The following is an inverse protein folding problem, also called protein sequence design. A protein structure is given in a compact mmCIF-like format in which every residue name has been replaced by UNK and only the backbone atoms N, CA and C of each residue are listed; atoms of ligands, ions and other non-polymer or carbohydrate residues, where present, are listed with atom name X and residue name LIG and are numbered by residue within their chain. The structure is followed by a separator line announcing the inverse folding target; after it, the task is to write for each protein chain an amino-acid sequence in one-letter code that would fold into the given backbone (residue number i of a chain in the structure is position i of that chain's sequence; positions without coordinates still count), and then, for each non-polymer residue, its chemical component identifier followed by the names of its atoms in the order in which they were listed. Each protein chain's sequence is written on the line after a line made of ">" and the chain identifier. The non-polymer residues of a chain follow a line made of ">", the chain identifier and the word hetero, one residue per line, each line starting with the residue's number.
data_IF_193896421865
#
_entry.id   IF_193896421865
#
_cell.length_a   1.000
_cell.length_b   1.000
_cell.length_c   1.000
_cell.angle_alpha   90.00
_cell.angle_beta   90.00
_cell.angle_gamma   90.00
#
_symmetry.space_group_name_H-M   'P 1'
#
loop_
_entity.id
_entity.type
_entity.pdbx_description
1 polymer ?
#
# COMPACT_ATOMS: atom_id res chain seq x y z
N UNK A 1 17.40 18.09 1.76
CA UNK A 1 16.64 19.26 1.73
C UNK A 1 16.21 20.28 0.44
N UNK A 2 16.74 19.90 -0.81
CA UNK A 2 16.26 20.93 -1.87
C UNK A 2 15.14 20.32 -2.33
N UNK A 3 14.28 18.79 -2.38
CA UNK A 3 13.45 18.12 -2.71
C UNK A 3 12.25 18.38 -1.76
N UNK A 4 12.20 18.89 -0.66
CA UNK A 4 11.14 19.14 0.44
C UNK A 4 10.49 20.40 -0.51
N UNK A 5 11.13 21.75 -1.00
CA UNK A 5 11.10 22.85 -1.04
C UNK A 5 10.11 22.72 -2.51
N UNK A 6 10.62 21.73 -3.38
CA UNK A 6 9.87 21.63 -4.54
C UNK A 6 8.77 21.14 -4.45
N UNK A 7 8.23 20.20 -3.13
CA UNK A 7 7.15 19.81 -3.23
C UNK A 7 5.94 20.40 -2.39
N UNK A 8 6.70 21.87 -1.45
CA UNK A 8 6.32 22.81 -0.91
C UNK A 8 5.66 23.59 -2.13
N UNK A 9 6.54 23.99 -2.88
CA UNK A 9 6.23 25.14 -4.06
C UNK A 9 5.36 24.66 -4.40
N UNK A 10 5.27 23.43 -5.23
CA UNK A 10 4.16 22.52 -6.02
C UNK A 10 2.54 23.06 -5.06
N UNK A 11 2.79 22.18 -3.68
CA UNK A 11 1.81 22.30 -2.82
C UNK A 11 0.94 24.08 -2.54
N UNK A 12 1.72 24.81 -2.64
CA UNK A 12 1.51 26.16 -2.49
C UNK A 12 0.80 26.67 -3.41
N UNK A 13 2.05 26.61 -4.52
CA UNK A 13 0.62 26.72 -6.17
C UNK A 13 -0.56 26.26 -6.32
N UNK A 14 -0.99 25.32 -5.45
CA UNK A 14 -2.31 24.36 -5.69
C UNK A 14 -3.24 25.38 -4.78
N UNK A 15 -2.89 25.52 -3.84
CA UNK A 15 -4.26 26.28 -2.86
C UNK A 15 -4.40 27.81 -3.07
N UNK A 16 -3.53 28.77 -3.74
CA UNK A 16 -3.89 30.04 -4.38
C UNK A 16 -4.45 30.22 -5.51
N UNK A 17 -4.05 29.13 -6.09
CA UNK A 17 -4.83 29.16 -7.94
C UNK A 17 -5.87 28.83 -7.96
N UNK A 18 -7.25 28.68 -7.34
CA UNK A 18 -8.32 28.55 -8.71
C UNK A 18 -8.43 29.40 -9.15
N UNK A 19 -7.91 30.92 -9.39
CA UNK A 19 -8.71 31.58 -10.75
C UNK A 19 -6.88 31.49 -11.50
N UNK A 20 -5.55 30.53 -11.03
CA UNK A 20 -4.79 30.55 -11.85
C UNK A 20 -5.01 29.32 -12.91
N UNK A 21 -5.34 28.37 -12.38
CA UNK A 21 -6.21 27.05 -12.87
C UNK A 21 -7.09 27.94 -14.34
N UNK A 22 -7.69 28.40 -14.12
CA UNK A 22 -8.24 29.01 -14.73
C UNK A 22 -7.64 29.72 -15.83
N UNK A 23 -6.66 30.39 -16.10
CA UNK A 23 -5.81 31.14 -16.61
C UNK A 23 -4.94 30.31 -18.07
N UNK A 24 -4.57 29.31 -17.21
CA UNK A 24 -3.73 27.95 -17.55
C UNK A 24 -4.78 27.39 -18.80
N UNK A 25 -6.48 27.08 -18.36
CA UNK A 25 -6.83 26.63 -19.68
C UNK A 25 -7.19 27.01 -20.55
N UNK A 26 -6.85 28.73 -20.76
CA UNK A 26 -6.93 29.60 -21.97
C UNK A 26 -6.09 29.53 -22.67
N UNK A 27 -4.53 28.92 -22.45
CA UNK A 27 -3.31 28.63 -23.43
C UNK A 27 -3.55 27.03 -23.56
N UNK A 28 -4.11 26.51 -24.57
CA UNK A 28 -4.00 25.08 -24.92
C UNK A 28 -2.75 24.50 -24.91
N UNK A 29 -1.72 24.91 -25.34
CA UNK A 29 -0.45 24.86 -25.45
C UNK A 29 -0.03 24.36 -23.71
N UNK A 30 0.06 25.84 -22.55
CA UNK A 30 0.14 25.19 -21.51
C UNK A 30 -0.86 24.32 -20.64
N UNK A 31 -1.55 24.16 -21.27
CA UNK A 31 -2.53 23.14 -20.63
C UNK A 31 -1.80 21.52 -21.43
N UNK A 32 -1.72 21.64 -22.78
CA UNK A 32 -0.53 20.27 -23.18
C UNK A 32 0.22 19.53 -22.73
N UNK A 33 1.27 20.59 -22.10
CA UNK A 33 2.78 20.35 -21.41
C UNK A 33 1.68 20.30 -19.84
N UNK A 34 0.93 20.53 -19.34
CA UNK A 34 1.03 20.28 -17.73
C UNK A 34 0.35 19.01 -18.03
N UNK A 35 -0.63 18.29 -19.30
CA UNK A 35 -1.17 17.04 -19.34
C UNK A 35 0.13 16.35 -18.68
N UNK A 36 1.34 16.35 -20.18
CA UNK A 36 1.92 15.71 -20.31
C UNK A 36 2.71 15.29 -18.85
N UNK A 37 2.94 16.80 -17.59
CA UNK A 37 3.61 16.53 -17.44
C UNK A 37 3.63 15.85 -15.97
N UNK A 38 1.89 15.97 -15.90
CA UNK A 38 1.28 15.30 -14.54
C UNK A 38 1.24 13.75 -14.89
N UNK A 39 0.88 13.28 -16.31
CA UNK A 39 0.63 12.08 -16.35
C UNK A 39 2.08 11.50 -16.11
N UNK A 40 2.95 11.90 -16.55
CA UNK A 40 4.54 11.41 -16.53
C UNK A 40 5.06 11.57 -14.21
N UNK A 41 4.21 12.37 -13.75
CA UNK A 41 4.20 11.95 -12.66
C UNK A 41 3.59 10.93 -12.09
N UNK A 42 2.03 10.87 -12.36
CA UNK A 42 0.88 9.90 -12.32
C UNK A 42 1.37 8.59 -12.41
N UNK A 43 2.42 8.39 -13.52
CA UNK A 43 2.81 7.21 -13.95
C UNK A 43 3.69 6.32 -12.72
N UNK A 44 4.43 6.88 -12.77
CA UNK A 44 5.89 6.69 -11.46
C UNK A 44 4.97 6.58 -9.91
N UNK A 45 4.22 7.65 -9.43
CA UNK A 45 3.90 7.58 -7.99
C UNK A 45 2.26 6.66 -8.04
N UNK A 46 2.01 5.88 -9.11
CA UNK A 46 1.14 4.86 -8.90
C UNK A 46 1.65 3.36 -9.24
N UNK A 47 2.73 3.50 -9.57
CA UNK A 47 3.62 2.41 -9.48
C UNK A 47 4.65 1.89 -8.50
N UNK A 48 5.26 3.28 -7.71
CA UNK A 48 6.26 3.30 -6.65
C UNK A 48 5.70 3.44 -5.43
N UNK A 49 4.55 3.92 -5.35
CA UNK A 49 3.64 4.78 -3.86
C UNK A 49 2.63 4.58 -4.26
N UNK A 50 1.62 3.48 -4.96
CA UNK A 50 0.46 3.42 -4.72
C UNK A 50 -0.76 3.35 -3.22
N UNK A 51 0.13 3.72 -2.04
CA UNK A 51 -0.74 3.72 -1.25
C UNK A 51 -1.13 5.56 -0.71
N UNK A 52 -0.47 5.93 -0.92
CA UNK A 52 -0.08 7.28 -0.94
C UNK A 52 -0.70 7.95 -2.51
N UNK A 53 -1.14 7.65 -3.21
CA UNK A 53 -1.65 7.90 -4.63
C UNK A 53 -2.79 8.75 -4.25
N UNK A 54 -2.81 9.57 -5.04
CA UNK A 54 -4.31 10.70 -4.71
C UNK A 54 -4.68 10.34 -6.03
N UNK A 55 -6.47 9.35 -5.71
CA UNK A 55 -6.70 9.20 -7.15
C UNK A 55 -7.54 10.22 -7.88
N UNK A 56 -7.87 11.24 -7.52
CA UNK A 56 -8.80 12.56 -7.76
C UNK A 56 -7.39 12.91 -8.77
N UNK A 57 -6.18 12.90 -8.97
CA UNK A 57 -5.22 12.77 -10.12
C UNK A 57 -5.09 12.50 -11.71
N UNK A 58 -5.73 11.54 -11.52
CA UNK A 58 -6.12 10.44 -12.37
C UNK A 58 -7.73 11.29 -13.01
N UNK A 59 -8.47 11.44 -12.58
CA UNK A 59 -9.63 12.02 -12.54
C UNK A 59 -9.58 13.45 -13.36
N UNK A 60 -8.64 14.26 -12.79
CA UNK A 60 -8.49 15.76 -12.87
C UNK A 60 -7.40 15.68 -14.57
N UNK A 61 -6.30 14.76 -14.73
CA UNK A 61 -5.98 14.51 -16.00
C UNK A 61 -7.19 14.00 -17.24
N UNK A 62 -7.61 13.41 -17.03
CA UNK A 62 -9.00 12.17 -17.60
C UNK A 62 -10.02 14.09 -18.34
N UNK A 63 -10.42 14.68 -16.82
CA UNK A 63 -10.69 16.37 -17.27
C UNK A 63 -9.56 17.25 -17.92
N UNK A 64 -9.08 17.46 -18.11
CA UNK A 64 -8.09 18.13 -18.52
C UNK A 64 -7.96 18.07 -19.88
N UNK A 65 -7.71 16.58 -20.24
CA UNK A 65 -8.00 16.05 -21.97
C UNK A 65 -9.16 16.46 -22.37
N UNK A 66 -10.44 16.04 -22.19
CA UNK A 66 -11.75 16.10 -22.19
C UNK A 66 -11.79 17.49 -23.13
N UNK A 67 -10.87 18.61 -21.94
CA UNK A 67 -11.14 20.13 -21.93
C UNK A 67 -10.34 20.16 -23.55
N UNK A 68 -9.03 19.89 -23.23
CA UNK A 68 -8.09 20.22 -24.72
C UNK A 68 -8.90 19.85 -25.67
N UNK A 69 -9.27 18.43 -25.66
CA UNK A 69 -9.40 17.50 -26.99
C UNK A 69 -10.89 18.33 -27.72
N UNK A 70 -11.88 18.96 -26.69
CA UNK A 70 -12.57 19.75 -26.88
C UNK A 70 -12.98 21.42 -27.52
N UNK A 71 -11.80 21.74 -27.17
CA UNK A 71 -11.04 23.02 -27.70
C UNK A 71 -10.25 23.29 -28.93
N UNK A 72 -9.44 22.32 -28.93
CA UNK A 72 -8.31 22.19 -29.89
C UNK A 72 -8.89 22.39 -31.47
N UNK A 73 -8.03 23.40 -32.25
CA UNK A 73 -8.60 23.35 -33.42
C UNK A 73 -7.85 21.53 -34.24
N UNK A 74 -9.20 21.61 -35.24
CA UNK A 74 -9.46 20.10 -35.79
C UNK A 74 -8.36 19.63 -36.61
N UNK A 75 -7.67 20.39 -37.15
CA UNK A 75 -6.26 20.63 -38.15
C UNK A 75 -5.35 20.23 -37.34
N UNK A 76 -4.75 19.94 -35.50
CA UNK A 76 -3.83 20.12 -34.58
C UNK A 76 -4.02 18.46 -35.00
N UNK A 77 -2.69 18.25 -35.07
CA UNK A 77 -2.18 16.87 -34.56
C UNK A 77 -2.53 16.15 -33.14
N UNK A 78 -3.39 15.06 -33.27
CA UNK A 78 -3.98 14.93 -32.01
C UNK A 78 -3.28 13.60 -31.54
N UNK A 79 -2.45 12.96 -32.40
CA UNK A 79 -1.84 11.78 -32.19
C UNK A 79 -1.50 11.43 -30.64
N UNK A 80 -0.50 12.11 -29.84
CA UNK A 80 0.13 11.98 -28.65
C UNK A 80 -0.81 12.11 -27.41
N UNK A 81 -2.33 12.94 -27.58
CA UNK A 81 -3.20 13.30 -26.74
C UNK A 81 -3.95 11.98 -26.49
N UNK A 82 -4.45 11.72 -27.81
CA UNK A 82 -4.96 10.27 -27.71
C UNK A 82 -4.24 9.18 -27.58
N UNK A 83 -3.28 9.26 -27.59
CA UNK A 83 -2.36 8.08 -27.08
C UNK A 83 -2.30 7.98 -25.14
N UNK A 84 -1.99 9.44 -24.65
CA UNK A 84 -2.37 9.13 -23.44
C UNK A 84 -3.45 9.19 -22.61
N UNK A 85 -4.94 9.90 -23.64
CA UNK A 85 -5.89 9.26 -23.09
C UNK A 85 -6.46 7.83 -23.12
N UNK A 86 -5.68 6.87 -24.11
CA UNK A 86 -5.75 5.74 -23.94
C UNK A 86 -4.85 4.80 -23.14
N UNK A 87 -3.96 5.32 -22.66
CA UNK A 87 -2.94 4.49 -21.11
C UNK A 87 -3.66 5.20 -20.40
N UNK A 88 -4.26 6.58 -20.07
CA UNK A 88 -5.24 6.62 -18.99
C UNK A 88 -6.60 5.72 -18.58
N UNK A 89 -6.58 4.98 -19.39
CA UNK A 89 -7.76 3.53 -19.47
C UNK A 89 -7.32 3.00 -18.88
N UNK A 90 -5.72 2.90 -18.41
CA UNK A 90 -5.36 1.19 -17.32
C UNK A 90 -5.76 1.58 -16.10
N UNK A 91 -6.06 2.61 -15.89
CA UNK A 91 -6.14 3.11 -14.46
C UNK A 91 -7.68 3.26 -14.24
N UNK A 92 -7.70 2.71 -13.19
CA UNK A 92 -9.07 3.11 -12.24
C UNK A 92 -10.24 3.92 -13.09
N UNK A 93 -11.54 3.56 -12.79
CA UNK A 93 -12.54 4.50 -13.24
C UNK A 93 -13.49 5.30 -12.58
N UNK A 94 -13.17 4.52 -11.33
CA UNK A 94 -13.83 4.67 -9.82
C UNK A 94 -12.82 4.67 -8.51
N UNK A 95 -13.24 5.70 -7.72
CA UNK A 95 -12.42 5.77 -6.47
C UNK A 95 -12.42 4.43 -5.54
N UNK A 96 -13.64 3.55 -5.47
CA UNK A 96 -13.85 2.26 -5.17
C UNK A 96 -13.16 0.68 -5.89
N UNK A 97 -13.03 0.94 -7.11
CA UNK A 97 -11.63 0.13 -7.75
C UNK A 97 -10.41 0.38 -7.39
N UNK A 98 -9.97 2.27 -7.24
CA UNK A 98 -8.68 1.77 -6.82
C UNK A 98 -8.34 1.93 -5.47
N UNK A 99 -9.20 2.23 -4.54
CA UNK A 99 -9.45 1.34 -2.86
C UNK A 99 -9.07 0.24 -3.03
N UNK A 100 -9.82 -0.59 -3.84
CA UNK A 100 -9.57 -2.33 -3.86
C UNK A 100 -7.93 -2.76 -4.21
N UNK A 101 -7.55 -2.28 -5.68
CA UNK A 101 -6.18 -2.43 -6.00
C UNK A 101 -5.30 -1.88 -5.17
N UNK A 102 -5.69 -0.42 -4.47
CA UNK A 102 -4.85 -0.12 -3.38
C UNK A 102 -4.21 -0.99 -2.54
N UNK A 103 -5.78 -1.37 -1.98
CA UNK A 103 -5.65 -2.66 -0.22
C UNK A 103 -5.06 -3.58 -1.07
N UNK A 104 -5.49 -4.41 -1.73
CA UNK A 104 -5.08 -5.57 -2.51
C UNK A 104 -3.20 -5.12 -2.86
N UNK A 105 -2.28 -4.47 -3.28
CA UNK A 105 -1.26 -3.72 -3.52
C UNK A 105 -0.84 -3.94 -2.21
N UNK A 106 -1.23 -2.63 -0.94
CA UNK A 106 -0.40 -2.87 0.36
C UNK A 106 -1.01 -4.45 0.89
N UNK A 107 -1.71 -4.66 0.86
CA UNK A 107 -1.49 -6.13 1.71
C UNK A 107 -0.94 -7.13 0.97
N UNK A 108 -0.30 -7.27 0.02
CA UNK A 108 0.85 -7.75 -0.86
C UNK A 108 2.33 -7.23 -0.19
N UNK A 109 2.66 -6.12 -1.15
CA UNK A 109 3.31 -5.83 -0.30
C UNK A 109 4.43 -5.56 1.30
N UNK A 110 2.96 -5.54 2.52
CA UNK A 110 3.27 -6.07 3.69
C UNK A 110 3.33 -7.05 4.12
N UNK A 111 2.70 -8.38 3.25
CA UNK A 111 2.78 -9.76 3.52
C UNK A 111 4.52 -10.23 3.23
N UNK A 112 4.49 -9.45 1.96
CA UNK A 112 6.04 -9.94 1.76
C UNK A 112 6.81 -9.44 2.97
N UNK A 113 7.04 -7.91 2.95
CA UNK A 113 8.01 -7.58 3.61
C UNK A 113 7.83 -8.30 5.25
N UNK A 114 6.99 -8.68 5.65
CA UNK A 114 6.17 -9.58 6.86
C UNK A 114 7.33 -10.84 7.03
N UNK A 115 7.11 -11.49 6.08
CA UNK A 115 7.43 -12.88 4.87
C UNK A 115 9.23 -12.86 5.12
N UNK A 116 9.44 -11.57 4.60
CA UNK A 116 11.08 -11.51 4.45
C UNK A 116 11.69 -11.54 5.61
N UNK A 117 11.11 -10.91 6.35
CA UNK A 117 11.87 -10.23 7.58
C UNK A 117 11.61 -11.81 8.94
N UNK A 118 10.77 -12.55 8.65
CA UNK A 118 10.42 -13.54 9.68
C UNK A 118 11.44 -14.86 8.90
N UNK A 119 11.93 -15.04 7.57
CA UNK A 119 12.65 -16.01 6.98
C UNK A 119 13.95 -15.42 7.41
N UNK A 120 14.46 -14.35 7.10
CA UNK A 120 15.78 -13.47 7.99
C UNK A 120 15.57 -14.02 9.17
N UNK A 121 14.84 -14.75 9.92
CA UNK A 121 14.77 -14.65 11.46
C UNK A 121 14.80 -13.70 12.34
N UNK A 122 14.49 -12.08 11.40
CA UNK A 122 14.61 -11.27 12.33
C UNK A 122 13.74 -10.61 13.01
N UNK A 123 13.14 -11.43 14.00
CA UNK A 123 11.81 -12.28 14.92
C UNK A 123 11.26 -10.55 15.56
N UNK A 124 12.01 -9.85 16.27
CA UNK A 124 11.52 -8.58 16.77
C UNK A 124 11.48 -7.47 15.45
N UNK A 125 11.65 -7.53 14.18
CA UNK A 125 11.58 -6.66 13.61
C UNK A 125 9.85 -7.18 13.08
N UNK A 126 9.61 -8.00 13.15
CA UNK A 126 8.37 -8.88 12.36
C UNK A 126 7.00 -8.56 13.57
N UNK A 127 7.46 -8.49 14.97
CA UNK A 127 6.48 -8.31 16.07
C UNK A 127 6.27 -6.60 15.64
N UNK A 128 7.24 -5.75 15.72
CA UNK A 128 7.07 -4.68 15.07
C UNK A 128 6.62 -4.65 13.79
N UNK A 129 6.80 -4.95 13.00
CA UNK A 129 5.69 -4.93 11.72
C UNK A 129 4.24 -5.12 11.81
N UNK A 130 3.91 -5.96 12.52
CA UNK A 130 2.91 -6.49 13.10
C UNK A 130 1.74 -5.61 13.53
N UNK A 131 2.67 -5.24 14.64
CA UNK A 131 2.05 -3.86 15.46
C UNK A 131 1.62 -2.72 14.19
N UNK A 132 2.43 -2.32 13.39
CA UNK A 132 2.45 -1.41 12.21
C UNK A 132 1.24 -1.81 11.20
N UNK A 133 1.52 -2.67 11.02
CA UNK A 133 0.35 -3.21 9.90
C UNK A 133 -1.39 -3.26 10.40
N UNK A 134 -1.46 -3.73 11.91
CA UNK A 134 -2.49 -3.90 12.52
C UNK A 134 -3.42 -2.86 12.30
N UNK A 135 -2.73 -1.33 12.46
CA UNK A 135 -3.65 -0.03 12.48
C UNK A 135 -4.42 -0.14 10.85
N UNK A 136 -3.57 -0.35 10.11
CA UNK A 136 -4.34 -0.05 8.66
C UNK A 136 -5.24 -1.38 7.78
N UNK A 137 -5.17 -2.76 8.84
CA UNK A 137 -6.08 -3.38 8.12
C UNK A 137 -5.90 -3.80 7.10
N UNK A 138 -4.97 -3.72 6.19
CA UNK A 138 -5.18 -4.55 4.83
C UNK A 138 -4.61 -5.74 5.26
N UNK A 139 -3.70 -6.66 6.28
CA UNK A 139 -3.74 -7.54 5.90
C UNK A 139 -4.82 -8.43 7.36
N UNK A 140 -5.45 -10.04 6.68
CA UNK A 140 -6.54 -9.97 8.26
C UNK A 140 -5.74 -10.65 9.34
N UNK A 141 -6.61 -10.00 10.08
CA UNK A 141 -6.09 -10.18 11.43
C UNK A 141 -5.70 -11.59 11.77
N UNK A 142 -6.25 -12.80 11.51
CA UNK A 142 -5.21 -13.99 11.36
C UNK A 142 -4.22 -14.25 11.12
N UNK A 143 -3.78 -13.83 9.92
CA UNK A 143 -2.15 -13.98 8.98
C UNK A 143 -1.24 -12.95 10.27
N UNK A 144 -1.51 -11.61 10.75
CA UNK A 144 -1.17 -10.81 11.72
C UNK A 144 -0.30 -11.56 13.18
N UNK A 145 -1.40 -12.19 13.16
CA UNK A 145 -1.70 -12.87 14.58
C UNK A 145 -0.84 -14.51 14.61
N UNK A 146 -0.74 -14.94 13.41
CA UNK A 146 -0.02 -16.16 12.94
C UNK A 146 1.07 -15.54 13.21
N UNK A 147 1.86 -14.66 12.67
CA UNK A 147 3.49 -14.59 12.34
C UNK A 147 3.93 -13.54 14.07
N UNK A 148 2.58 -13.13 14.46
CA UNK A 148 3.00 -13.03 15.94
C UNK A 148 4.02 -13.56 16.93
N UNK A 149 2.62 -14.56 16.66
CA UNK A 149 2.79 -16.13 17.80
C UNK A 149 3.76 -16.74 17.59
N UNK A 150 4.27 -16.84 16.35
CA UNK A 150 5.55 -17.50 15.83
C UNK A 150 6.75 -17.16 16.05
N UNK A 151 6.74 -15.80 15.96
CA UNK A 151 7.91 -14.85 16.27
C UNK A 151 8.04 -15.11 17.76
N UNK A 152 7.47 -14.73 18.66
CA UNK A 152 7.38 -14.97 20.23
C UNK A 152 7.83 -16.44 20.28
N UNK A 153 7.33 -17.86 19.54
CA UNK A 153 7.43 -18.58 20.00
C UNK A 153 9.14 -18.96 19.21
N UNK A 154 10.15 -18.42 17.88
CA UNK A 154 11.15 -18.53 17.80
C UNK A 154 12.13 -17.75 18.70
N UNK A 155 11.93 -16.44 19.12
CA UNK A 155 12.08 -15.90 20.19
C UNK A 155 12.56 -16.61 21.43
N UNK A 156 11.23 -17.16 21.70
CA UNK A 156 11.38 -18.36 22.63
C UNK A 156 12.34 -19.57 23.00
N UNK A 157 12.35 -20.04 21.67
CA UNK A 157 13.56 -20.90 21.55
C UNK A 157 14.92 -20.57 21.60
N UNK A 158 15.62 -18.91 21.48
CA UNK A 158 16.81 -18.86 21.80
C UNK A 158 17.03 -18.41 23.26
N UNK A 159 16.38 -18.13 24.20
CA UNK A 159 16.42 -17.36 25.87
C UNK A 159 16.24 -18.71 26.53
N UNK A 160 17.40 -18.60 27.58
CA UNK A 160 16.80 -19.73 29.07
C UNK A 160 15.27 -19.22 29.68
N UNK A 161 14.18 -19.49 29.48
CA UNK A 161 13.26 -19.26 30.20
C UNK A 161 12.65 -19.49 31.06
N UNK A 162 11.83 -19.08 31.93
CA UNK A 162 11.32 -19.58 32.95
C UNK A 162 10.13 -20.03 32.76
N UNK A 163 9.13 -20.91 33.63
CA UNK A 163 7.96 -21.24 33.10
C UNK A 163 7.12 -20.30 33.15
N UNK A 164 7.04 -19.38 33.97
CA UNK A 164 5.88 -18.06 33.59
C UNK A 164 5.92 -17.56 32.25
N UNK A 165 6.99 -17.52 31.45
CA UNK A 165 7.13 -17.26 30.04
C UNK A 165 6.86 -18.49 29.07
N UNK A 166 7.17 -19.62 29.25
CA UNK A 166 6.51 -21.25 28.58
C UNK A 166 4.91 -20.80 29.03
N UNK A 167 4.51 -20.49 29.79
CA UNK A 167 2.91 -20.62 30.08
C UNK A 167 2.50 -19.70 29.20
N UNK A 168 3.16 -18.44 29.15
CA UNK A 168 2.59 -17.20 28.66
C UNK A 168 2.65 -17.80 27.08
N UNK A 169 3.63 -18.54 26.35
CA UNK A 169 3.29 -18.54 25.04
C UNK A 169 2.31 -19.62 24.61
N UNK A 170 2.18 -20.64 25.28
CA UNK A 170 1.35 -21.60 25.33
C UNK A 170 -0.50 -21.12 25.18
N UNK A 171 -0.01 -19.88 26.23
CA UNK A 171 -1.57 -19.51 26.33
C UNK A 171 -1.93 -18.54 24.81
N UNK A 172 -0.95 -17.56 24.47
CA UNK A 172 -0.58 -16.87 22.81
C UNK A 172 -1.36 -17.83 22.21
N UNK A 173 -0.41 -19.01 21.78
CA UNK A 173 -0.59 -20.42 21.09
C UNK A 173 -1.78 -20.72 20.74
N UNK A 174 -2.72 -20.80 22.47
CA UNK A 174 -4.20 -21.83 22.61
C UNK A 174 -4.53 -20.20 21.99
N UNK A 175 -5.10 -19.27 21.93
CA UNK A 175 -5.66 -18.22 21.84
C UNK A 175 -5.59 -17.97 20.45
N UNK A 176 -4.73 -17.89 19.79
CA UNK A 176 -4.61 -17.69 18.24
C UNK A 176 -5.64 -18.64 17.47
N UNK A 177 -5.10 -20.20 18.09
CA UNK A 177 -5.89 -21.15 17.73
C UNK A 177 -7.39 -21.42 17.70
N UNK A 178 -8.09 -20.77 18.76
CA UNK A 178 -8.99 -20.85 19.20
C UNK A 178 -9.84 -19.69 18.48
N UNK A 179 -9.33 -18.17 18.22
CA UNK A 179 -9.87 -17.64 17.56
C UNK A 179 -9.64 -17.30 15.98
N UNK A 180 -8.61 -18.14 15.47
CA UNK A 180 -8.35 -18.39 13.90
C UNK A 180 -8.67 -19.95 13.04
N UNK A 181 -9.14 -20.50 14.17
CA UNK A 181 -9.23 -22.10 13.43
C UNK A 181 -10.04 -22.40 12.26
N UNK A 182 -9.56 -22.79 10.97
CA UNK A 182 -9.81 -23.25 10.31
C UNK A 182 -9.76 -22.01 9.20
N UNK A 183 -9.37 -20.83 9.68
CA UNK A 183 -9.11 -19.85 9.17
C UNK A 183 -7.71 -20.79 7.65
N UNK A 184 -6.49 -21.00 7.58
CA UNK A 184 -5.87 -21.64 7.25
C UNK A 184 -5.45 -23.29 7.27
N UNK A 185 -5.26 -24.08 7.24
CA UNK A 185 -5.32 -25.25 7.31
C UNK A 185 -3.32 -25.50 7.63
N UNK A 186 -2.93 -24.85 7.02
CA UNK A 186 -1.52 -24.87 6.75
C UNK A 186 -1.11 -24.20 8.46
N UNK A 187 -1.37 -23.18 8.66
CA UNK A 187 -1.60 -22.24 9.55
C UNK A 187 -1.65 -22.86 11.29
N UNK A 188 -2.77 -23.73 10.81
CA UNK A 188 -3.57 -24.80 12.10
C UNK A 188 -2.70 -25.90 12.47
N UNK A 189 -2.27 -25.98 11.55
CA UNK A 189 -1.35 -27.57 12.20
C UNK A 189 0.07 -26.98 12.71
N UNK A 190 0.71 -26.20 12.13
CA UNK A 190 1.99 -25.13 12.49
C UNK A 190 1.71 -25.02 13.73
N UNK A 191 0.67 -24.43 14.19
CA UNK A 191 0.35 -24.18 15.79
C UNK A 191 -0.01 -25.31 16.13
N UNK A 192 -0.69 -25.90 15.93
CA UNK A 192 -0.91 -27.33 16.96
C UNK A 192 1.02 -28.29 17.26
N UNK A 193 1.18 -28.31 16.25
CA UNK A 193 2.85 -28.90 16.64
C UNK A 193 3.65 -28.07 17.61
N UNK A 194 3.52 -26.89 17.16
CA UNK A 194 4.27 -26.09 18.25
C UNK A 194 3.56 -25.66 19.49
N UNK A 195 2.56 -25.72 19.44
CA UNK A 195 1.75 -26.35 20.90
C UNK A 195 2.18 -27.59 21.90
N UNK A 196 2.36 -28.63 20.85
CA UNK A 196 2.73 -29.81 21.72
C UNK A 196 4.21 -29.45 21.98
N UNK A 197 5.29 -29.13 21.06
CA UNK A 197 6.70 -29.03 21.13
C UNK A 197 7.25 -28.07 22.84
N UNK A 198 6.28 -26.76 22.55
CA UNK A 198 6.24 -26.30 23.86
C UNK A 198 6.18 -26.56 25.15
N UNK A 199 4.91 -27.46 25.06
CA UNK A 199 4.52 -28.43 26.36
C UNK A 199 5.52 -29.85 27.16
N UNK A 200 5.53 -29.78 25.95
CA UNK A 200 7.17 -31.24 26.45
C UNK A 200 7.98 -31.01 26.38
N UNK A 201 9.09 -29.58 25.90
CA UNK A 201 10.12 -28.94 26.86
C UNK A 201 10.41 -28.30 28.07
N UNK A 202 11.03 -29.12 28.65
CA UNK A 202 11.34 -29.22 29.94
C UNK A 202 12.39 -28.16 30.66
#
# INVERSE_FOLDING_TARGET
>A
MKRVLLYLCIFYFWKVNAQKTREVYKDLDSLYLLIQTEYDLITKDYEEHIAEFDFNRVMRIREQIAYYLSHIDKRADLSNIKLLSDSLKSYPDTEEIFLSIRSQKAKQHQLTTLKQAFDALQFEKVLNLVAIYSENGYIPSYELAYYKVMSEYRLFLKSSNNKQEKEALIQNLTTYQNEYLGKSKIYDRVIDDTIKNVKRRR
#
